data_IF_545146476915
#
_entry.id   IF_545146476915
#
_cell.length_a   1.000
_cell.length_b   1.000
_cell.length_c   1.000
_cell.angle_alpha   90.00
_cell.angle_beta   90.00
_cell.angle_gamma   90.00
#
_symmetry.space_group_name_H-M   'P 1'
#
loop_
_entity.id
_entity.type
_entity.pdbx_description
1 polymer ?
#
# COMPACT_ATOMS: atom_id res chain seq x y z
N UNK A 1 2.53 18.18 -19.08
CA UNK A 1 2.19 19.11 -17.70
C UNK A 1 2.61 18.29 -16.99
N UNK A 2 3.68 17.83 -16.14
CA UNK A 2 3.83 17.70 -15.35
C UNK A 2 3.41 18.36 -14.07
N UNK A 3 1.76 18.09 -13.23
CA UNK A 3 1.20 18.43 -11.69
C UNK A 3 1.90 18.03 -10.88
N UNK A 4 3.13 18.86 -10.06
CA UNK A 4 3.83 18.69 -9.06
C UNK A 4 2.72 17.61 -8.16
N UNK A 5 3.43 16.51 -7.58
CA UNK A 5 2.91 15.64 -6.65
C UNK A 5 3.11 16.58 -5.03
N UNK A 6 0.94 17.10 -4.87
CA UNK A 6 0.88 17.14 -3.62
C UNK A 6 0.77 15.99 -2.71
N UNK A 7 1.39 16.48 -1.43
CA UNK A 7 1.44 15.64 -0.81
C UNK A 7 -0.67 15.10 -0.67
N UNK A 8 -0.73 13.87 -0.52
CA UNK A 8 -2.32 13.86 0.03
C UNK A 8 -2.75 14.26 1.22
N UNK A 9 -4.13 14.82 1.07
CA UNK A 9 -4.28 14.78 2.68
C UNK A 9 -4.87 13.40 3.23
N UNK A 10 -5.28 13.01 4.69
CA UNK A 10 -6.18 12.07 4.76
C UNK A 10 -7.36 11.55 4.57
N UNK A 11 -8.08 10.83 4.09
CA UNK A 11 -9.38 10.60 4.03
C UNK A 11 -10.20 10.85 5.54
N UNK A 12 -11.38 11.15 5.21
CA UNK A 12 -12.38 11.10 6.59
C UNK A 12 -12.91 9.59 7.20
N UNK A 13 -11.99 8.89 6.32
CA UNK A 13 -12.24 7.04 6.75
C UNK A 13 -10.88 6.70 7.31
N UNK A 14 -11.10 5.44 8.51
CA UNK A 14 -10.03 4.47 8.62
C UNK A 14 -10.18 3.50 8.71
N UNK A 15 -9.46 2.30 7.83
CA UNK A 15 -9.86 0.87 8.58
C UNK A 15 -9.03 0.40 9.27
N UNK A 16 -9.16 -0.69 10.55
CA UNK A 16 -8.55 -1.45 11.03
C UNK A 16 -9.11 -2.65 10.13
N UNK A 17 -7.86 -3.62 9.99
CA UNK A 17 -8.29 -4.83 9.16
C UNK A 17 -7.17 -5.46 8.64
N UNK A 18 -7.69 -7.29 9.21
CA UNK A 18 -6.93 -8.21 9.25
C UNK A 18 -7.36 -9.31 7.97
N UNK A 19 -8.28 -9.40 7.62
CA UNK A 19 -9.13 -9.45 6.16
C UNK A 19 -8.76 -8.42 5.09
N UNK A 20 -7.81 -9.03 3.88
CA UNK A 20 -6.96 -7.95 2.87
C UNK A 20 -8.31 -8.09 2.02
N UNK A 21 -9.01 -9.40 1.75
CA UNK A 21 -9.89 -9.46 0.57
C UNK A 21 -11.27 -8.70 1.00
N UNK A 22 -11.68 -8.36 2.29
CA UNK A 22 -12.89 -7.82 2.84
C UNK A 22 -12.71 -6.63 2.71
N UNK A 23 -10.94 -5.76 3.36
CA UNK A 23 -10.58 -4.71 3.22
C UNK A 23 -10.26 -3.92 1.96
N UNK A 24 -9.96 -4.96 0.96
CA UNK A 24 -9.79 -4.07 -0.53
C UNK A 24 -11.17 -3.82 -1.18
N UNK A 25 -12.44 -4.88 -0.84
CA UNK A 25 -13.40 -4.43 -1.06
C UNK A 25 -14.19 -3.02 -0.74
N UNK A 26 -13.73 -3.09 0.70
CA UNK A 26 -14.52 -1.72 1.10
C UNK A 26 -13.34 -0.65 0.74
N UNK A 27 -12.34 -0.51 0.61
CA UNK A 27 -11.17 0.23 0.17
C UNK A 27 -11.89 0.12 -1.21
N UNK A 28 -12.33 -0.29 -2.47
CA UNK A 28 -12.85 0.09 -3.80
C UNK A 28 -14.05 0.75 -3.64
N UNK A 29 -14.60 1.35 -2.43
CA UNK A 29 -15.98 1.86 -1.99
C UNK A 29 -15.70 3.21 -1.39
N UNK A 30 -15.04 3.24 -0.42
CA UNK A 30 -14.53 3.96 0.17
C UNK A 30 -13.60 5.22 -0.36
N UNK A 31 -12.22 5.11 -1.17
CA UNK A 31 -11.78 5.70 -1.25
C UNK A 31 -11.86 7.09 -2.26
N UNK A 32 -11.14 8.17 -1.86
CA UNK A 32 -11.10 9.29 -2.71
C UNK A 32 -9.83 9.83 -3.46
N UNK A 33 -10.11 10.44 -4.84
CA UNK A 33 -8.59 10.44 -5.37
C UNK A 33 -8.55 12.11 -4.68
N UNK A 34 -7.04 12.05 -4.25
CA UNK A 34 -6.34 12.86 -3.48
C UNK A 34 -6.36 13.06 -2.02
N UNK A 35 -7.24 11.88 -1.63
CA UNK A 35 -6.94 11.47 -0.04
C UNK A 35 -6.56 10.43 -0.10
N UNK A 36 -5.63 9.77 1.24
CA UNK A 36 -5.25 8.45 1.51
C UNK A 36 -6.61 8.06 2.65
N UNK A 37 -6.87 6.82 2.01
CA UNK A 37 -7.43 6.02 2.50
C UNK A 37 -5.85 5.09 3.74
N UNK A 38 -6.29 5.39 5.10
CA UNK A 38 -5.24 4.75 5.82
C UNK A 38 -6.07 3.19 6.31
N UNK A 39 -5.28 2.02 6.06
CA UNK A 39 -5.34 0.53 6.67
C UNK A 39 -4.45 0.45 7.93
N UNK A 40 -4.55 0.37 8.54
CA UNK A 40 -3.89 -0.25 9.98
C UNK A 40 -4.17 -2.01 10.32
N UNK A 41 -3.47 -2.63 10.11
CA UNK A 41 -3.50 -4.25 10.83
C UNK A 41 -4.39 -3.80 12.83
N UNK A 42 -4.91 -4.75 12.94
CA UNK A 42 -5.61 -4.94 13.93
C UNK A 42 -4.49 -5.51 14.82
N UNK A 43 -4.20 -5.02 16.37
CA UNK A 43 -3.30 -5.45 17.15
C UNK A 43 -3.20 -7.02 17.48
N UNK A 44 -2.14 -7.35 17.22
CA UNK A 44 -1.83 -8.98 17.59
C UNK A 44 -2.28 -9.59 18.79
N UNK A 45 -3.32 -9.73 19.38
CA UNK A 45 -3.87 -9.54 21.25
C UNK A 45 -2.95 -11.03 21.62
N UNK A 46 -2.25 -12.17 20.77
CA UNK A 46 -1.56 -13.11 21.42
C UNK A 46 -0.13 -12.75 21.66
N UNK A 47 0.27 -11.55 21.29
CA UNK A 47 1.58 -11.16 21.81
C UNK A 47 1.58 -10.89 23.45
N UNK A 48 3.05 -10.83 24.21
CA UNK A 48 3.10 -10.50 24.93
C UNK A 48 3.15 -9.06 25.11
N UNK A 49 3.42 -8.49 24.35
CA UNK A 49 3.00 -6.65 24.09
C UNK A 49 1.83 -5.98 23.65
N UNK A 50 0.99 -6.87 23.17
CA UNK A 50 -0.65 -6.64 22.79
C UNK A 50 -1.27 -5.52 23.56
N UNK A 51 -0.92 -4.88 24.34
CA UNK A 51 -1.27 -3.40 24.64
C UNK A 51 -0.26 -2.62 24.39
N UNK A 52 0.97 -2.35 23.88
CA UNK A 52 1.63 -1.84 23.26
C UNK A 52 0.82 -1.38 21.72
N UNK A 53 1.01 -2.66 20.89
CA UNK A 53 -0.12 -2.53 19.88
C UNK A 53 -1.36 -1.73 20.07
N UNK A 54 -2.43 -2.18 20.29
CA UNK A 54 -3.45 -1.43 20.90
C UNK A 54 -2.85 0.23 21.02
N UNK A 55 -1.83 0.68 22.07
CA UNK A 55 -1.97 2.27 22.02
C UNK A 55 -1.42 2.38 20.81
N UNK A 56 -0.65 1.92 20.23
CA UNK A 56 -0.01 2.36 18.83
C UNK A 56 -1.05 2.26 17.60
N UNK A 57 -1.68 1.13 17.70
CA UNK A 57 -2.89 1.50 17.05
C UNK A 57 -4.08 2.78 17.00
N UNK A 58 -3.62 2.27 18.51
CA UNK A 58 -4.88 4.01 18.86
C UNK A 58 -3.98 5.32 18.59
N UNK A 59 -2.85 5.78 18.46
CA UNK A 59 -2.03 6.53 18.20
C UNK A 59 -2.35 6.70 16.73
N UNK A 60 -2.13 6.08 16.18
CA UNK A 60 -2.29 6.15 14.41
C UNK A 60 -3.39 6.30 14.26
N UNK A 61 -4.87 5.91 14.72
CA UNK A 61 -6.37 6.16 14.31
C UNK A 61 -6.43 7.88 14.82
N UNK A 62 -5.66 8.51 16.17
CA UNK A 62 -6.16 9.91 16.11
C UNK A 62 -5.20 10.70 15.64
N UNK A 63 -3.84 10.47 14.80
CA UNK A 63 -2.91 11.24 13.98
C UNK A 63 -3.95 11.06 12.53
N UNK A 64 -4.40 10.16 11.84
CA UNK A 64 -5.41 9.78 11.04
C UNK A 64 -6.43 11.19 11.14
N UNK A 65 -7.24 11.38 11.95
CA UNK A 65 -8.23 12.87 12.83
C UNK A 65 -9.48 12.27 11.50
N UNK A 66 -9.88 11.06 11.22
CA UNK A 66 -11.05 10.31 10.62
C UNK A 66 -12.34 10.80 11.69
N UNK A 67 -13.21 10.82 10.78
CA UNK A 67 -14.65 10.63 11.60
C UNK A 67 -15.68 9.65 10.87
N UNK A 68 -15.03 8.59 10.59
CA UNK A 68 -15.57 7.23 10.01
C UNK A 68 -14.95 6.50 10.33
N UNK A 69 -14.96 5.55 11.07
CA UNK A 69 -14.25 3.92 11.61
C UNK A 69 -14.96 2.99 11.23
N UNK A 70 -13.99 2.39 10.30
CA UNK A 70 -14.13 0.91 10.09
C UNK A 70 -13.80 -0.46 10.54
N UNK A 71 -14.02 -1.75 11.33
CA UNK A 71 -13.29 -2.76 11.34
C UNK A 71 -13.52 -4.05 10.20
N UNK A 72 -12.71 -4.37 9.77
CA UNK A 72 -12.65 -5.13 8.37
C UNK A 72 -12.12 -6.35 8.65
N UNK A 73 -12.89 -7.73 9.09
CA UNK A 73 -12.44 -8.87 9.35
C UNK A 73 -11.19 -9.38 10.75
N UNK A 74 -11.42 -8.17 11.62
CA UNK A 74 -10.82 -8.35 12.99
C UNK A 74 -11.35 -9.43 13.54
N UNK A 75 -10.37 -9.71 14.15
CA UNK A 75 -10.19 -10.82 15.59
C UNK A 75 -11.31 -10.09 17.09
N UNK A 76 -12.15 -10.68 17.38
CA UNK A 76 -12.85 -10.30 18.89
C UNK A 76 -12.47 -9.69 19.67
N UNK A 77 -11.16 -10.18 20.17
CA UNK A 77 -10.42 -9.91 21.09
C UNK A 77 -9.94 -8.42 20.48
N UNK A 78 -9.43 -8.45 19.52
CA UNK A 78 -8.76 -6.63 18.92
C UNK A 78 -10.10 -5.60 19.37
N UNK A 79 -10.86 -6.49 18.72
CA UNK A 79 -12.15 -5.15 19.03
C UNK A 79 -12.27 -4.55 20.07
N UNK A 80 -12.75 -5.31 20.77
CA UNK A 80 -13.05 -5.38 22.50
C UNK A 80 -11.99 -4.49 22.71
N UNK A 81 -10.74 -4.57 22.59
CA UNK A 81 -9.20 -3.96 23.25
C UNK A 81 -9.56 -2.69 22.42
N UNK A 82 -9.99 -2.37 21.29
CA UNK A 82 -9.59 -1.01 20.65
C UNK A 82 -11.11 -0.02 20.80
N UNK A 83 -12.61 -0.76 20.78
CA UNK A 83 -13.48 0.01 21.12
C UNK A 83 -13.47 0.89 21.81
N UNK A 84 -13.03 1.11 23.43
CA UNK A 84 -12.83 2.23 24.06
C UNK A 84 -12.51 3.39 24.09
N UNK A 85 -11.59 2.85 22.74
CA UNK A 85 -10.80 4.60 22.44
C UNK A 85 -11.59 5.31 21.44
N UNK A 86 -12.78 4.38 21.00
CA UNK A 86 -13.89 5.11 20.12
C UNK A 86 -14.68 6.63 20.87
N UNK A 87 -14.43 6.32 22.24
CA UNK A 87 -15.25 7.24 22.78
C UNK A 87 -16.95 7.76 22.60
N UNK A 88 -17.17 6.25 22.20
CA UNK A 88 -19.09 6.24 21.20
C UNK A 88 -19.02 6.47 20.39
N UNK A 89 -18.03 6.96 19.10
CA UNK A 89 -17.97 7.39 17.97
C UNK A 89 -18.83 5.50 17.16
N UNK A 90 -19.53 5.91 16.53
CA UNK A 90 -20.11 4.59 15.37
C UNK A 90 -18.72 3.94 14.98
N UNK A 91 -18.51 2.38 15.18
CA UNK A 91 -17.47 2.15 14.38
C UNK A 91 -18.21 0.89 13.24
N UNK A 92 -18.18 0.51 12.38
CA UNK A 92 -18.83 -0.08 11.40
C UNK A 92 -18.22 -1.53 11.12
N UNK A 93 -18.46 -2.54 11.58
CA UNK A 93 -18.18 -4.12 11.83
C UNK A 93 -18.25 -4.15 10.00
N UNK A 94 -17.48 -4.79 9.33
CA UNK A 94 -17.30 -5.27 8.18
C UNK A 94 -17.03 -7.04 8.00
N UNK A 95 -18.34 -7.67 8.27
CA UNK A 95 -17.49 -9.20 8.09
C UNK A 95 -18.08 -9.54 7.51
N UNK A 96 -18.52 -9.24 6.04
CA UNK A 96 -18.69 -9.66 5.00
C UNK A 96 -19.26 -8.63 3.58
N UNK A 97 -18.93 -8.92 2.16
CA UNK A 97 -19.43 -8.23 1.09
C UNK A 97 -20.56 -7.73 1.53
N UNK A 98 -20.95 -8.62 2.25
CA UNK A 98 -22.93 -8.22 2.34
C UNK A 98 -23.33 -7.23 3.29
N UNK A 99 -22.23 -6.73 4.25
CA UNK A 99 -22.09 -5.30 5.02
C UNK A 99 -21.82 -4.15 4.11
N UNK A 100 -20.48 -4.53 3.04
CA UNK A 100 -20.36 -3.58 2.70
C UNK A 100 -21.70 -2.76 1.81
N UNK A 101 -22.37 -3.92 0.99
CA UNK A 101 -23.34 -3.51 0.07
C UNK A 101 -24.72 -3.04 0.37
N UNK A 102 -24.45 -2.43 2.12
CA UNK A 102 -25.41 -2.36 2.86
C UNK A 102 -24.97 -0.71 3.57
N UNK A 103 -23.72 -0.29 2.95
CA UNK A 103 -23.12 0.57 3.54
C UNK A 103 -23.31 1.85 2.52
N UNK A 104 -24.23 2.63 2.87
CA UNK A 104 -24.54 3.80 2.19
C UNK A 104 -22.82 4.61 1.60
N UNK A 105 -22.85 4.37 0.49
CA UNK A 105 -21.84 4.61 -0.29
C UNK A 105 -22.37 5.08 -1.53
N UNK A 106 -21.64 6.38 -2.58
CA UNK A 106 -22.31 6.87 -3.78
C UNK A 106 -21.66 5.31 -4.56
N UNK A 107 -22.55 6.21 -5.74
CA UNK A 107 -22.92 4.77 -6.75
C UNK A 107 -21.54 4.48 -7.44
N UNK A 108 -21.59 3.07 -7.23
CA UNK A 108 -20.21 2.66 -8.62
C UNK A 108 -21.08 2.06 -9.84
N UNK A 109 -19.67 2.38 -10.63
CA UNK A 109 -20.18 1.65 -12.16
C UNK A 109 -20.44 0.27 -12.45
N UNK A 110 -20.90 -0.62 -11.44
CA UNK A 110 -20.93 -1.48 -11.45
C UNK A 110 -19.69 -2.90 -10.77
N UNK A 111 -19.30 -3.94 -11.08
CA UNK A 111 -18.38 -4.81 -10.92
C UNK A 111 -17.06 -4.81 -11.37
N UNK A 112 -16.60 -5.06 -10.73
CA UNK A 112 -14.69 -5.36 -11.32
C UNK A 112 -14.78 -6.73 -10.34
N UNK A 113 -14.34 -7.89 -11.59
CA UNK A 113 -14.05 -9.14 -10.79
C UNK A 113 -12.76 -9.38 -11.10
N UNK A 114 -12.22 -9.80 -10.15
CA UNK A 114 -10.76 -9.89 -10.50
C UNK A 114 -9.99 -11.27 -9.49
N UNK A 115 -9.58 -11.75 -9.88
CA UNK A 115 -8.26 -12.87 -9.65
C UNK A 115 -8.31 -12.55 -7.81
N UNK A 116 -7.53 -14.18 -7.05
CA UNK A 116 -6.77 -13.81 -5.47
C UNK A 116 -5.68 -13.57 -5.65
N UNK A 117 -5.32 -13.17 -6.23
CA UNK A 117 -3.81 -12.81 -6.52
C UNK A 117 -3.45 -11.22 -6.99
N UNK A 118 -2.62 -10.46 -6.82
CA UNK A 118 -2.09 -9.12 -7.09
C UNK A 118 -3.22 -8.26 -6.48
N UNK A 119 -3.79 -8.40 -5.61
CA UNK A 119 -5.00 -8.00 -5.22
C UNK A 119 -4.89 -6.51 -5.23
N UNK A 120 -3.79 -5.45 -5.06
CA UNK A 120 -3.64 -4.33 -4.75
C UNK A 120 -3.64 -3.90 -6.56
N UNK A 121 -3.06 -4.42 -6.97
CA UNK A 121 -3.42 -4.01 -8.36
C UNK A 121 -4.83 -3.74 -9.05
N UNK A 122 -5.95 -5.43 -8.31
CA UNK A 122 -6.90 -5.16 -8.80
C UNK A 122 -8.28 -4.10 -8.04
N UNK A 123 -7.70 -3.58 -6.76
CA UNK A 123 -7.77 -2.46 -5.91
C UNK A 123 -8.24 -1.45 -7.23
N UNK A 124 -6.38 -1.03 -7.30
CA UNK A 124 -5.80 0.35 -7.77
C UNK A 124 -6.95 0.36 -9.37
N UNK A 125 -7.35 -0.66 -10.06
CA UNK A 125 -7.87 -0.66 -11.44
C UNK A 125 -9.62 -0.31 -11.03
N UNK A 126 -9.95 -1.06 -10.06
CA UNK A 126 -11.28 -0.87 -9.40
C UNK A 126 -11.80 1.03 -9.03
N UNK A 127 -10.88 1.25 -8.04
CA UNK A 127 -10.62 2.48 -7.66
C UNK A 127 -10.96 4.01 -9.15
N UNK A 128 -9.90 3.41 -9.69
CA UNK A 128 -9.71 4.42 -10.79
C UNK A 128 -11.08 3.77 -11.82
N UNK A 129 -11.46 3.01 -12.11
CA UNK A 129 -13.09 2.55 -13.06
C UNK A 129 -14.14 2.94 -12.30
N UNK A 130 -14.13 3.20 -10.91
CA UNK A 130 -15.19 3.17 -10.29
C UNK A 130 -16.22 2.35 -9.46
N UNK A 131 -15.52 1.49 -10.09
CA UNK A 131 -16.39 0.19 -9.48
C UNK A 131 -15.69 -0.53 -8.09
N UNK A 132 -17.19 -1.55 -7.73
CA UNK A 132 -16.51 -2.39 -7.13
C UNK A 132 -15.73 -3.52 -7.29
N UNK A 133 -15.08 -3.74 -6.25
CA UNK A 133 -13.98 -5.19 -6.44
C UNK A 133 -15.21 -5.82 -5.83
N UNK A 134 -14.73 -7.07 -6.81
CA UNK A 134 -15.25 -8.32 -6.30
C UNK A 134 -14.43 -9.36 -6.50
N UNK A 135 -13.93 -10.58 -5.94
CA UNK A 135 -13.29 -11.56 -6.20
C UNK A 135 -14.19 -12.59 -6.15
N UNK A 136 -12.88 -13.75 -7.39
CA UNK A 136 -13.27 -14.88 -7.49
C UNK A 136 -12.02 -15.54 -8.19
N UNK A 137 -12.33 -16.89 -8.20
CA UNK A 137 -11.16 -17.55 -8.51
C UNK A 137 -10.94 -17.91 -9.78
N UNK A 138 -11.79 -17.75 -11.14
CA UNK A 138 -12.11 -17.28 -12.33
C UNK A 138 -11.32 -16.00 -12.72
N UNK A 139 -11.34 -15.05 -11.76
CA UNK A 139 -11.33 -13.62 -12.00
C UNK A 139 -9.66 -13.46 -12.66
N UNK A 140 -9.79 -12.36 -13.61
CA UNK A 140 -8.57 -12.13 -14.11
C UNK A 140 -7.35 -11.71 -13.03
N UNK A 141 -6.12 -11.37 -13.33
CA UNK A 141 -5.22 -10.95 -12.73
C UNK A 141 -3.92 -10.64 -13.44
N UNK A 142 -3.80 -9.33 -12.76
CA UNK A 142 -2.42 -8.02 -14.02
C UNK A 142 -1.50 -8.08 -12.77
N UNK A 143 -0.05 -7.86 -12.85
CA UNK A 143 0.98 -7.48 -11.89
C UNK A 143 1.08 -6.02 -12.06
N UNK A 144 0.75 -5.55 -13.00
CA UNK A 144 0.82 -3.78 -13.43
C UNK A 144 -0.49 -2.84 -13.39
N UNK A 145 -0.49 -1.66 -13.03
CA UNK A 145 -1.40 -1.07 -13.46
C UNK A 145 -1.27 0.13 -13.44
N UNK A 146 -1.02 1.13 -14.07
CA UNK A 146 -0.63 2.11 -15.15
C UNK A 146 -1.22 3.49 -14.36
N UNK A 147 0.09 4.28 -13.87
CA UNK A 147 0.01 5.76 -12.54
C UNK A 147 -0.52 6.97 -14.50
N UNK A 148 -1.70 7.63 -13.54
CA UNK A 148 -1.89 9.50 -14.20
C UNK A 148 -0.63 9.95 -14.29
N UNK A 149 -0.01 10.01 -13.35
CA UNK A 149 1.78 10.73 -13.39
C UNK A 149 2.78 9.79 -13.32
N UNK A 150 3.99 9.83 -13.44
CA UNK A 150 5.48 9.61 -13.74
C UNK A 150 5.80 8.79 -12.30
N UNK A 151 4.75 8.92 -11.51
CA UNK A 151 5.23 7.82 -9.78
C UNK A 151 4.62 6.31 -10.44
N UNK A 152 5.35 5.80 -9.68
CA UNK A 152 5.15 3.92 -9.51
C UNK A 152 5.30 3.54 -8.39
N UNK A 153 4.42 2.76 -7.56
CA UNK A 153 4.76 1.88 -6.49
C UNK A 153 5.10 0.71 -6.70
N UNK A 154 5.96 0.29 -6.12
CA UNK A 154 6.19 -1.23 -6.04
C UNK A 154 6.29 -1.71 -4.95
N UNK A 155 5.76 -3.23 -4.94
CA UNK A 155 5.09 -3.99 -3.69
C UNK A 155 5.32 -5.79 -3.72
N UNK A 156 6.14 -6.14 -3.26
CA UNK A 156 6.22 -7.68 -2.96
C UNK A 156 4.76 -8.02 -2.75
N UNK A 157 4.96 -9.35 -3.42
CA UNK A 157 3.49 -10.92 -3.04
C UNK A 157 3.84 -11.42 -2.10
N UNK A 158 4.50 -10.80 -0.82
CA UNK A 158 4.08 -11.58 0.32
C UNK A 158 3.19 -11.50 1.35
N UNK A 159 2.78 -9.80 1.16
CA UNK A 159 1.80 -9.55 2.15
C UNK A 159 0.63 -8.95 1.63
N UNK A 160 -0.89 -9.86 1.35
CA UNK A 160 -2.00 -9.03 0.50
C UNK A 160 -2.50 -7.94 1.34
N UNK A 161 -2.70 -7.61 3.06
CA UNK A 161 -2.72 -6.26 3.28
C UNK A 161 -1.62 -5.24 3.30
N UNK A 162 -0.36 -5.54 2.67
CA UNK A 162 0.19 -4.56 2.61
C UNK A 162 -0.10 -4.25 1.43
N UNK A 163 -0.37 -4.76 0.04
CA UNK A 163 -0.58 -4.88 -1.50
C UNK A 163 -2.35 -3.92 -1.35
N UNK A 164 -3.09 -3.76 -0.49
CA UNK A 164 -4.41 -3.08 -0.06
C UNK A 164 -3.21 -1.25 0.35
N UNK A 165 -2.71 -1.32 1.20
CA UNK A 165 -1.88 -0.16 1.87
C UNK A 165 -1.23 0.67 0.66
N UNK A 166 -0.63 -0.12 -0.30
CA UNK A 166 0.08 0.36 -1.19
C UNK A 166 -0.73 0.45 -2.59
N UNK A 167 -1.78 -0.08 -2.90
CA UNK A 167 -3.17 0.68 -3.70
C UNK A 167 -3.47 1.63 -3.29
N UNK A 168 -4.10 2.02 -1.84
CA UNK A 168 -4.41 3.36 -1.99
C UNK A 168 -3.80 4.48 -1.54
N UNK A 169 -1.72 4.05 -1.28
CA UNK A 169 -1.36 5.07 -1.68
C UNK A 169 -0.94 5.63 -2.66
N UNK A 170 -0.68 4.64 -3.80
CA UNK A 170 -1.15 4.60 -5.16
C UNK A 170 -1.82 5.68 -5.49
N UNK A 171 -3.19 4.92 -5.04
CA UNK A 171 -4.59 6.12 -5.37
C UNK A 171 -4.48 7.54 -5.00
N UNK A 172 -3.80 7.80 -3.80
CA UNK A 172 -3.76 8.97 -3.45
C UNK A 172 -3.30 9.84 -4.33
N UNK A 173 -1.97 9.59 -4.44
CA UNK A 173 -1.11 10.28 -5.16
C UNK A 173 -1.13 10.24 -7.14
N UNK A 174 -2.44 9.18 -7.44
CA UNK A 174 -2.58 9.03 -8.73
C UNK A 174 -1.48 8.28 -9.68
N UNK A 175 -0.59 7.61 -8.55
CA UNK A 175 0.46 6.92 -8.76
C UNK A 175 -0.15 5.25 -9.78
N UNK A 176 1.02 4.78 -10.40
CA UNK A 176 1.18 3.16 -10.95
C UNK A 176 1.21 2.46 -9.64
N UNK A 177 0.51 1.22 -9.65
CA UNK A 177 1.42 -0.26 -8.82
C UNK A 177 2.19 -1.22 -9.65
N UNK A 178 2.65 -1.30 -8.92
CA UNK A 178 3.83 -3.02 -9.25
C UNK A 178 3.63 -3.96 -8.61
N UNK A 179 3.26 -5.21 -8.70
CA UNK A 179 3.28 -6.16 -7.82
C UNK A 179 4.89 -7.05 -8.46
N UNK A 180 5.58 -7.13 -7.24
CA UNK A 180 6.55 -8.03 -7.73
C UNK A 180 6.79 -9.55 -7.25
N UNK A 181 7.51 -10.26 -7.16
CA UNK A 181 7.32 -11.83 -6.22
C UNK A 181 8.10 -11.39 -4.95
N UNK A 182 7.66 -11.63 -4.03
CA UNK A 182 9.07 -11.76 -3.10
C UNK A 182 10.42 -12.66 -3.04
N UNK A 183 10.75 -11.21 -3.00
CA UNK A 183 12.66 -11.45 -3.03
C UNK A 183 13.05 -12.35 -1.73
N UNK A 184 14.36 -13.32 -2.03
CA UNK A 184 14.50 -14.16 -0.87
C UNK A 184 15.55 -13.01 0.11
N UNK A 185 15.70 -13.70 1.02
CA UNK A 185 16.20 -12.34 2.05
C UNK A 185 17.64 -12.81 2.28
N UNK A 186 18.19 -13.46 1.53
CA UNK A 186 19.39 -13.68 1.00
C UNK A 186 20.02 -12.23 0.34
N UNK A 187 19.32 -12.48 -0.92
CA UNK A 187 19.56 -11.57 -2.07
C UNK A 187 19.03 -10.01 -1.25
N UNK A 188 18.26 -10.08 -0.65
CA UNK A 188 17.72 -8.33 0.06
C UNK A 188 18.74 -8.24 0.66
N UNK A 189 19.31 -8.95 1.47
CA UNK A 189 20.60 -8.51 2.29
C UNK A 189 21.88 -7.72 1.42
N UNK A 190 21.87 -9.18 0.39
CA UNK A 190 23.07 -8.80 -0.10
C UNK A 190 22.79 -7.59 -1.26
N UNK A 191 21.96 -7.40 -1.75
CA UNK A 191 21.54 -6.08 -2.34
C UNK A 191 21.85 -4.50 -1.37
N UNK A 192 21.28 -4.81 0.12
CA UNK A 192 21.28 -3.53 0.94
C UNK A 192 22.60 -3.34 1.52
N UNK A 193 23.69 -4.77 1.83
CA UNK A 193 24.75 -4.53 1.70
C UNK A 193 25.51 -3.64 0.95
N UNK A 194 25.60 -4.14 -0.18
CA UNK A 194 26.08 -3.40 -1.40
C UNK A 194 25.74 -2.20 -1.35
N UNK A 195 24.56 -1.27 -1.74
CA UNK A 195 23.49 -0.62 -1.19
C UNK A 195 24.34 0.16 -0.24
N UNK A 196 24.53 -0.11 1.23
CA UNK A 196 25.40 0.42 2.16
C UNK A 196 26.74 0.93 1.98
N UNK A 197 27.46 -0.34 1.81
CA UNK A 197 28.65 -0.23 1.11
C UNK A 197 29.32 0.99 0.26
N UNK A 198 28.33 1.00 -0.52
CA UNK A 198 28.11 2.11 -2.14
C UNK A 198 28.05 3.41 -1.59
N UNK A 199 27.62 3.67 0.07
CA UNK A 199 27.56 4.95 0.63
C UNK A 199 28.59 5.42 1.29
N UNK A 200 29.45 5.22 1.29
CA UNK A 200 30.50 5.73 2.07
C UNK A 200 32.10 6.09 0.94
N UNK A 201 31.90 7.58 1.34
CA UNK A 201 32.46 8.64 0.65
C UNK A 201 33.63 8.54 0.01
N UNK A 202 34.04 7.17 -0.37
CA UNK A 202 35.71 6.92 -0.96
C UNK A 202 35.49 6.40 -2.06
N UNK A 203 34.31 5.92 -2.74
CA UNK A 203 34.31 5.71 -4.44
C UNK A 203 33.56 5.66 -5.17
N UNK A 204 33.68 6.82 -5.85
CA UNK A 204 32.18 7.72 -6.64
C UNK A 204 32.07 6.52 -8.12
N UNK A 205 33.25 5.63 -9.33
CA UNK A 205 32.93 4.95 -10.10
C UNK A 205 32.37 3.51 -9.82
N UNK A 206 32.53 2.94 -8.49
CA UNK A 206 32.15 1.57 -7.89
C UNK A 206 30.45 2.05 -7.27
N UNK A 207 30.03 2.88 -6.83
CA UNK A 207 28.53 3.49 -6.87
C UNK A 207 27.52 3.68 -7.88
N UNK A 208 28.55 4.03 -8.82
CA UNK A 208 27.12 4.15 -10.22
C UNK A 208 27.08 2.42 -10.59
N UNK A 209 28.21 1.69 -10.69
CA UNK A 209 28.06 0.14 -10.99
C UNK A 209 27.01 -0.59 -10.50
N UNK A 210 27.16 -0.04 -8.86
CA UNK A 210 26.26 -0.57 -7.88
C UNK A 210 24.94 -0.22 -8.36
N UNK A 211 24.72 1.07 -8.15
CA UNK A 211 23.02 1.43 -8.53
C UNK A 211 22.86 1.43 -10.06
N UNK A 212 23.89 0.65 -10.85
CA UNK A 212 22.98 0.20 -12.33
C UNK A 212 22.47 -1.04 -12.45
N UNK A 213 23.79 -1.73 -11.63
CA UNK A 213 23.53 -3.05 -11.25
C UNK A 213 22.07 -3.75 -10.41
N UNK A 214 21.99 -2.73 -9.39
CA UNK A 214 20.33 -2.90 -8.51
C UNK A 214 19.17 -2.13 -9.28
N UNK A 215 19.59 -1.23 -10.47
CA UNK A 215 18.55 -0.54 -11.24
C UNK A 215 17.78 -1.86 -12.12
N UNK A 216 19.43 -2.61 -12.53
CA UNK A 216 18.82 -3.71 -13.79
C UNK A 216 18.01 -4.99 -12.80
N UNK A 217 18.95 -5.52 -11.63
CA UNK A 217 17.89 -6.36 -10.60
C UNK A 217 16.40 -5.95 -10.47
N UNK A 218 15.95 -4.89 -10.18
CA UNK A 218 15.00 -4.12 -9.73
C UNK A 218 14.12 -3.85 -11.32
N UNK A 219 14.85 -3.76 -12.78
CA UNK A 219 13.90 -3.49 -13.96
C UNK A 219 13.51 -5.05 -13.96
N UNK A 220 14.74 -6.30 -13.76
CA UNK A 220 14.21 -7.71 -13.83
C UNK A 220 13.10 -8.26 -13.28
N UNK A 221 12.84 -7.92 -12.03
CA UNK A 221 11.97 -8.25 -10.96
C UNK A 221 11.07 -7.42 -11.46
N UNK A 222 10.49 -6.51 -11.90
CA UNK A 222 9.49 -5.21 -12.29
C UNK A 222 9.08 -5.30 -13.74
N UNK A 223 9.88 -6.26 -14.28
CA UNK A 223 9.45 -6.72 -15.77
C UNK A 223 9.18 -5.42 -16.90
N UNK A 224 7.96 -6.31 -18.15
CA UNK A 224 7.20 -5.31 -18.59
C UNK A 224 6.93 -4.08 -18.69
N UNK A 225 6.82 -3.91 -16.81
CA UNK A 225 5.81 -2.67 -16.29
C UNK A 225 6.65 -1.31 -16.86
N UNK A 226 5.80 -0.40 -17.57
CA UNK A 226 6.57 0.73 -17.46
C UNK A 226 6.81 1.73 -16.49
N UNK A 227 8.43 1.40 -16.38
CA UNK A 227 8.97 2.37 -14.88
C UNK A 227 8.72 3.78 -15.90
N UNK A 228 8.98 4.63 -15.59
CA UNK A 228 8.83 6.19 -16.14
C UNK A 228 9.88 6.96 -16.51
N UNK A 229 9.99 7.25 -17.81
CA UNK A 229 11.49 7.55 -18.28
C UNK A 229 12.00 8.81 -17.40
N UNK A 230 13.37 8.46 -17.33
CA UNK A 230 14.18 9.63 -16.54
C UNK A 230 14.67 11.12 -17.07
N UNK A 231 14.13 11.76 -16.16
CA UNK A 231 14.49 13.19 -16.57
C UNK A 231 12.73 14.10 -16.84
N UNK A 232 11.54 13.14 -16.49
CA UNK A 232 9.96 13.51 -16.73
C UNK A 232 9.63 13.89 -15.62
N UNK A 233 10.24 14.11 -14.47
CA UNK A 233 9.88 14.39 -12.64
C UNK A 233 9.20 12.31 -12.39
N UNK A 234 10.27 11.85 -12.97
CA UNK A 234 9.53 10.49 -12.51
C UNK A 234 10.26 9.72 -11.09
N UNK A 235 9.43 9.30 -10.41
CA UNK A 235 9.34 8.23 -9.05
C UNK A 235 9.17 6.98 -8.84
N UNK A 236 9.57 6.66 -8.07
CA UNK A 236 9.68 5.32 -7.59
C UNK A 236 9.84 4.58 -6.32
N UNK A 237 8.19 4.29 -5.93
CA UNK A 237 8.51 4.09 -4.13
C UNK A 237 8.55 2.74 -4.02
N UNK A 238 9.33 1.73 -3.08
CA UNK A 238 9.43 0.34 -2.90
C UNK A 238 8.38 0.54 -1.45
N UNK A 239 7.77 -0.30 -1.61
CA UNK A 239 6.51 -0.84 0.07
C UNK A 239 7.21 -2.72 -0.27
N UNK A 240 7.90 -3.08 0.69
CA UNK A 240 8.44 -4.66 0.64
C UNK A 240 8.86 -4.50 2.23
N UNK A 241 8.63 -6.03 2.83
CA UNK A 241 8.42 -6.51 4.10
C UNK A 241 10.18 -6.49 4.54
N UNK A 242 11.07 -6.44 3.40
CA UNK A 242 12.50 -6.62 3.75
C UNK A 242 13.50 -5.81 3.36
N UNK A 243 13.31 -5.28 2.15
CA UNK A 243 13.89 -3.90 1.69
C UNK A 243 13.85 -2.53 2.47
N UNK A 244 14.88 -2.05 2.94
CA UNK A 244 15.30 -0.97 3.53
C UNK A 244 16.02 -0.33 1.71
N UNK A 245 15.47 -0.11 0.90
CA UNK A 245 15.46 0.50 -0.42
C UNK A 245 15.37 1.89 -0.85
N UNK A 246 15.60 2.75 0.01
CA UNK A 246 15.81 4.04 -0.69
C UNK A 246 16.76 4.57 -1.85
N UNK A 247 16.71 4.05 -2.55
CA UNK A 247 17.13 4.22 -4.30
C UNK A 247 16.89 5.48 -4.61
N UNK A 248 17.73 6.51 -3.92
CA UNK A 248 17.67 7.54 -5.12
C UNK A 248 18.98 7.34 -6.53
N UNK A 249 17.81 7.18 -7.58
CA UNK A 249 18.22 7.49 -8.72
C UNK A 249 18.99 8.90 -8.74
N UNK A 250 20.58 9.38 -8.82
CA UNK A 250 20.30 10.78 -8.53
C UNK A 250 20.25 11.47 -9.21
N UNK A 251 19.57 11.67 -10.35
CA UNK A 251 18.72 12.41 -11.14
C UNK A 251 17.43 13.09 -10.44
N UNK A 252 16.94 12.24 -9.20
CA UNK A 252 15.76 12.78 -8.78
C UNK A 252 14.92 13.23 -7.31
N UNK A 253 14.57 14.04 -7.21
CA UNK A 253 13.81 14.85 -5.84
C UNK A 253 12.01 14.98 -6.00
N UNK A 254 11.37 15.15 -5.02
CA UNK A 254 11.71 14.66 -3.52
C UNK A 254 11.07 13.49 -3.46
N UNK A 255 11.03 12.76 -2.09
CA UNK A 255 10.53 11.87 -0.90
C UNK A 255 9.27 11.51 -0.55
N UNK A 256 9.07 10.20 -0.34
CA UNK A 256 8.11 10.62 0.40
C UNK A 256 7.76 9.33 1.33
N UNK A 257 8.02 8.95 2.95
CA UNK A 257 8.40 7.51 3.41
C UNK A 257 7.06 6.81 4.10
N UNK A 258 6.90 5.49 4.15
CA UNK A 258 5.99 5.19 4.90
C UNK A 258 6.51 4.01 5.61
N UNK A 259 6.30 3.98 6.60
CA UNK A 259 6.79 2.61 7.40
C UNK A 259 5.83 1.50 8.47
N UNK A 260 6.34 0.14 7.57
CA UNK A 260 5.47 -0.83 8.24
C UNK A 260 5.93 -1.46 9.18
N UNK A 261 6.36 -1.32 10.56
CA UNK A 261 6.48 -2.19 11.72
C UNK A 261 6.08 -3.48 11.18
N UNK A 262 7.77 -4.02 11.38
CA UNK A 262 7.23 -5.88 12.12
C UNK A 262 6.62 -6.11 13.21
#
# INVERSE_FOLDING_TARGET
MTTALTSPIFSDAVIVGDDAFLTAMLCSRLAKRGAYLTVIEAPRMSRPDAAAEVVTCNNTIARVAADRYFFSGIGADAKRALLPYFNGAEVTEVSSEHVINKIHLPLNNGDLVWGRQNIGVGLLKAMREKKHLVFSDSGQTQKYERGLNSHLVVIEDGDQLAQVVAANYAWSLGAGLCVIPEVDKHEADDILSRFYSSSDASQTVAQQQILHDLANTIRLLVGDAQIPKAGSGASVTFITSKFHLDLHFPKYRPRTYSFIPD
#
